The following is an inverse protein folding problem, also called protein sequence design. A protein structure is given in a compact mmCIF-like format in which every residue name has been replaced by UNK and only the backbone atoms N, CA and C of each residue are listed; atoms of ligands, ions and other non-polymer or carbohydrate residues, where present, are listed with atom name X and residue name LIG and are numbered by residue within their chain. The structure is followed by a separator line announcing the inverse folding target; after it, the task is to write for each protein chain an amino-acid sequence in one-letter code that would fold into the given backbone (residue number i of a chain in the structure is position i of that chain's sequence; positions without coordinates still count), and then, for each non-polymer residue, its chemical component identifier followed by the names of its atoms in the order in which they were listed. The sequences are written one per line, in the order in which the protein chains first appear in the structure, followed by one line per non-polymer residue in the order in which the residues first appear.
data_IF_012584718247
#
_entry.id   IF_012584718247
#
_cell.length_a   1.000
_cell.length_b   1.000
_cell.length_c   1.000
_cell.angle_alpha   90.00
_cell.angle_beta   90.00
_cell.angle_gamma   90.00
#
_symmetry.space_group_name_H-M   'P 1'
#
loop_
_entity.id
_entity.type
_entity.pdbx_description
1 polymer ?
#
# COMPACT_ATOMS: atom_id res chain seq x y z
N UNK A 1 -39.41 -16.80 -59.10
CA UNK A 1 -37.84 -16.13 -59.04
C UNK A 1 -38.17 -14.86 -58.54
N UNK A 2 -37.54 -14.64 -57.44
CA UNK A 2 -36.34 -13.22 -57.08
C UNK A 2 -36.07 -13.67 -55.70
N UNK A 3 -34.46 -13.83 -56.45
CA UNK A 3 -33.56 -14.53 -55.64
C UNK A 3 -33.40 -13.64 -54.22
N UNK A 4 -33.62 -14.11 -52.66
CA UNK A 4 -32.84 -13.19 -51.67
C UNK A 4 -31.46 -13.68 -51.28
N UNK A 5 -31.13 -12.11 -51.99
CA UNK A 5 -29.55 -12.03 -51.90
C UNK A 5 -29.22 -12.16 -50.46
N UNK A 6 -28.57 -12.76 -49.87
CA UNK A 6 -28.01 -13.50 -48.43
C UNK A 6 -26.27 -11.97 -48.73
N UNK A 7 -26.80 -11.27 -48.19
CA UNK A 7 -25.08 -10.54 -48.07
C UNK A 7 -25.19 -9.43 -47.15
N UNK A 8 -26.20 -9.78 -45.28
CA UNK A 8 -25.89 -9.24 -43.93
C UNK A 8 -25.86 -9.65 -43.41
N UNK A 9 -25.14 -11.47 -43.10
CA UNK A 9 -24.60 -11.51 -42.01
C UNK A 9 -23.12 -12.86 -42.12
N UNK A 10 -22.29 -11.11 -42.12
CA UNK A 10 -20.76 -11.27 -41.53
C UNK A 10 -20.10 -10.15 -40.67
N UNK A 11 -21.14 -9.69 -39.80
CA UNK A 11 -20.56 -8.78 -39.02
C UNK A 11 -21.18 -9.59 -37.61
N UNK A 12 -20.26 -9.32 -36.73
CA UNK A 12 -19.95 -9.99 -35.57
C UNK A 12 -20.12 -11.45 -35.07
N UNK A 13 -18.90 -11.88 -34.86
CA UNK A 13 -18.49 -13.04 -34.13
C UNK A 13 -16.74 -13.59 -34.03
N UNK A 14 -16.16 -12.15 -33.70
CA UNK A 14 -14.67 -12.73 -34.03
C UNK A 14 -14.29 -10.62 -32.62
N UNK A 15 -15.19 -10.67 -31.79
CA UNK A 15 -14.65 -10.07 -30.80
C UNK A 15 -14.00 -11.35 -29.65
N UNK A 16 -12.50 -11.58 -29.84
CA UNK A 16 -12.02 -12.05 -28.51
C UNK A 16 -12.47 -12.26 -27.48
N UNK A 17 -13.23 -13.46 -26.79
CA UNK A 17 -13.41 -13.69 -25.27
C UNK A 17 -11.89 -14.17 -25.08
N UNK A 18 -10.81 -13.20 -24.85
CA UNK A 18 -9.90 -13.28 -23.84
C UNK A 18 -10.87 -12.83 -22.76
N UNK A 19 -11.10 -14.01 -21.55
CA UNK A 19 -11.65 -13.99 -20.69
C UNK A 19 -10.37 -13.36 -19.88
N UNK A 20 -11.00 -11.89 -19.45
CA UNK A 20 -10.42 -11.37 -18.59
C UNK A 20 -9.71 -12.26 -16.88
N UNK A 21 -8.78 -12.79 -17.12
CA UNK A 21 -7.97 -13.51 -15.95
C UNK A 21 -9.05 -13.21 -14.67
N UNK A 22 -9.52 -13.92 -14.18
CA UNK A 22 -10.07 -13.60 -13.02
C UNK A 22 -9.09 -13.27 -11.66
N UNK A 23 -9.33 -12.19 -10.44
CA UNK A 23 -8.69 -11.92 -9.64
C UNK A 23 -7.87 -12.67 -8.95
N UNK A 24 -8.21 -13.74 -8.40
CA UNK A 24 -7.84 -15.34 -7.43
C UNK A 24 -6.59 -15.80 -8.41
N UNK A 25 -6.62 -15.96 -9.74
CA UNK A 25 -5.88 -16.70 -11.12
C UNK A 25 -4.59 -15.38 -10.78
N UNK A 26 -4.80 -14.17 -11.19
CA UNK A 26 -4.06 -13.29 -11.03
C UNK A 26 -3.20 -13.16 -9.71
N UNK A 27 -3.81 -13.38 -8.96
CA UNK A 27 -3.31 -13.30 -7.50
C UNK A 27 -2.28 -14.51 -7.10
N UNK A 28 -2.80 -15.61 -7.00
CA UNK A 28 -2.12 -16.85 -7.53
C UNK A 28 -0.90 -17.14 -7.96
N UNK A 29 -0.78 -16.68 -9.51
CA UNK A 29 0.23 -16.54 -10.48
C UNK A 29 0.93 -15.41 -9.71
N UNK A 30 0.82 -14.36 -9.33
CA UNK A 30 1.71 -13.17 -8.98
C UNK A 30 2.43 -13.70 -7.93
N UNK A 31 1.71 -14.33 -6.41
CA UNK A 31 1.86 -15.09 -5.28
C UNK A 31 3.22 -16.19 -5.83
N UNK A 32 2.91 -16.78 -6.81
CA UNK A 32 3.79 -18.13 -7.24
C UNK A 32 4.99 -17.39 -7.64
N UNK A 33 5.66 -16.19 -8.40
CA UNK A 33 6.58 -15.72 -9.08
C UNK A 33 7.19 -15.03 -8.01
N UNK A 34 6.90 -14.42 -6.94
CA UNK A 34 7.24 -13.98 -5.59
C UNK A 34 7.84 -14.67 -4.80
N UNK A 35 7.14 -16.16 -4.78
CA UNK A 35 7.68 -17.25 -3.89
C UNK A 35 9.24 -17.87 -4.78
N UNK A 36 9.01 -17.48 -5.76
CA UNK A 36 9.47 -18.03 -6.66
C UNK A 36 11.22 -17.12 -6.68
N UNK A 37 11.33 -15.86 -6.07
CA UNK A 37 12.10 -14.76 -6.30
C UNK A 37 12.31 -14.07 -7.36
N UNK A 38 10.89 -14.31 -8.08
CA UNK A 38 10.76 -13.63 -9.21
C UNK A 38 9.93 -12.20 -9.11
N UNK A 39 10.11 -11.19 -8.22
CA UNK A 39 9.40 -10.12 -7.90
C UNK A 39 8.74 -9.08 -9.70
N UNK A 40 10.01 -8.96 -10.06
CA UNK A 40 9.34 -8.27 -11.67
C UNK A 40 8.33 -8.69 -12.49
N UNK A 41 8.49 -10.19 -12.23
CA UNK A 41 7.19 -11.13 -13.28
C UNK A 41 5.89 -10.61 -12.00
N UNK A 42 6.41 -10.62 -11.23
CA UNK A 42 5.14 -10.96 -10.43
C UNK A 42 3.75 -9.79 -9.95
N UNK A 43 5.01 -8.22 -10.64
CA UNK A 43 4.86 -7.10 -10.24
C UNK A 43 3.25 -6.71 -11.30
N UNK A 44 3.66 -6.78 -13.06
CA UNK A 44 2.57 -6.66 -13.63
C UNK A 44 1.33 -7.26 -13.55
N UNK A 45 1.05 -8.55 -12.52
CA UNK A 45 -0.17 -9.77 -12.33
C UNK A 45 -0.79 -8.51 -11.37
N UNK A 46 0.03 -8.42 -10.07
CA UNK A 46 -0.70 -7.53 -9.26
C UNK A 46 -1.29 -6.18 -9.84
N UNK A 47 -0.54 -5.45 -10.50
CA UNK A 47 -1.24 -4.18 -10.98
C UNK A 47 -2.43 -3.93 -12.42
N UNK A 48 -2.58 -5.67 -12.86
CA UNK A 48 -3.60 -5.55 -13.86
C UNK A 48 -4.74 -6.46 -12.40
N UNK A 49 -4.23 -7.07 -11.57
CA UNK A 49 -5.54 -7.52 -10.62
C UNK A 49 -6.24 -6.51 -9.86
N UNK A 50 -5.44 -5.34 -9.25
CA UNK A 50 -6.27 -4.14 -9.06
C UNK A 50 -6.55 -2.86 -9.68
N UNK A 51 -5.79 -2.98 -11.23
CA UNK A 51 -6.81 -2.68 -12.32
C UNK A 51 -8.58 -2.60 -12.86
N UNK A 52 -8.11 -4.39 -12.81
CA UNK A 52 -9.16 -4.67 -13.75
C UNK A 52 -9.98 -5.05 -12.30
N UNK A 53 -9.92 -5.96 -11.44
CA UNK A 53 -10.78 -6.47 -10.20
C UNK A 53 -10.02 -5.20 -8.63
N UNK A 54 -10.31 -3.80 -9.05
CA UNK A 54 -10.56 -3.38 -7.06
C UNK A 54 -11.27 -3.34 -6.61
N UNK A 55 -12.93 -4.27 -6.86
CA UNK A 55 -13.57 -4.26 -5.88
C UNK A 55 -13.53 -5.70 -5.40
N UNK A 56 -12.35 -6.32 -5.72
CA UNK A 56 -11.77 -7.97 -5.00
C UNK A 56 -11.51 -8.43 -3.96
N UNK A 57 -11.85 -9.28 -3.02
CA UNK A 57 -11.28 -9.22 -1.63
C UNK A 57 -9.59 -9.10 -1.99
N UNK A 58 -8.75 -9.37 -2.57
CA UNK A 58 -7.50 -9.65 -3.04
C UNK A 58 -6.56 -8.22 -4.12
N UNK A 59 -8.05 -7.65 -4.24
CA UNK A 59 -7.29 -6.12 -4.43
C UNK A 59 -6.59 -5.31 -3.46
N UNK A 60 -6.87 -5.73 -2.41
CA UNK A 60 -6.07 -4.48 -1.19
C UNK A 60 -4.53 -5.16 -1.09
N UNK A 61 -4.61 -6.52 -1.00
CA UNK A 61 -3.57 -6.97 -1.11
C UNK A 61 -2.42 -7.19 -2.27
N UNK A 62 -2.85 -6.97 -3.35
CA UNK A 62 -2.42 -6.95 -4.26
C UNK A 62 -1.52 -5.53 -4.45
N UNK A 63 -2.38 -4.40 -4.30
CA UNK A 63 -1.91 -2.99 -4.43
C UNK A 63 -0.46 -3.07 -3.17
N UNK A 64 -0.90 -3.74 -2.22
CA UNK A 64 0.08 -3.56 -1.02
C UNK A 64 1.46 -4.09 -1.55
N UNK A 65 1.39 -5.73 -2.49
CA UNK A 65 2.52 -6.14 -2.96
C UNK A 65 3.33 -5.39 -3.90
N UNK A 66 2.36 -4.45 -4.69
CA UNK A 66 3.01 -3.48 -5.75
C UNK A 66 3.54 -2.82 -4.79
N UNK A 67 3.43 -2.11 -3.58
CA UNK A 67 4.13 -1.34 -3.13
C UNK A 67 5.87 -1.69 -2.47
N UNK A 68 5.45 -2.91 -2.27
CA UNK A 68 6.75 -3.56 -1.59
C UNK A 68 7.60 -4.27 -2.82
N UNK A 69 6.89 -4.43 -3.92
CA UNK A 69 7.94 -4.26 -4.98
C UNK A 69 8.44 -3.45 -5.57
N UNK A 70 7.98 -2.09 -5.42
CA UNK A 70 8.80 -0.45 -6.36
C UNK A 70 9.49 -0.55 -4.95
N UNK A 71 8.88 -0.93 -3.76
CA UNK A 71 9.85 -0.43 -2.45
C UNK A 71 11.59 -1.18 -2.95
N UNK A 72 10.94 -3.10 -2.50
CA UNK A 72 12.48 -4.04 -2.42
C UNK A 72 13.35 -3.71 -4.14
N UNK A 73 12.06 -4.02 -5.08
CA UNK A 73 13.16 -4.52 -6.23
C UNK A 73 13.53 -2.98 -6.77
N UNK A 74 12.24 -2.39 -7.67
CA UNK A 74 12.63 -1.03 -8.20
C UNK A 74 13.01 0.31 -7.86
N UNK A 75 13.18 0.18 -6.50
CA UNK A 75 13.36 1.07 -5.18
C UNK A 75 13.46 2.80 -5.46
N UNK A 76 11.91 2.37 -6.35
CA UNK A 76 11.34 3.89 -6.75
C UNK A 76 10.23 3.79 -5.09
N UNK A 77 10.99 4.40 -4.07
CA UNK A 77 10.78 4.85 -2.57
C UNK A 77 9.63 5.62 -2.83
N UNK A 78 9.44 6.68 -3.94
CA UNK A 78 8.04 7.37 -3.76
C UNK A 78 7.12 6.86 -4.66
N UNK A 79 7.27 5.98 -5.39
CA UNK A 79 6.15 5.52 -5.51
C UNK A 79 5.33 3.77 -4.70
N UNK A 80 6.53 3.50 -4.03
CA UNK A 80 6.48 2.62 -3.26
C UNK A 80 5.14 3.32 -1.47
N UNK A 81 5.76 4.47 -1.05
CA UNK A 81 5.18 5.27 -0.47
C UNK A 81 3.49 5.31 -0.82
N UNK A 82 3.86 6.25 -2.25
CA UNK A 82 2.30 6.33 -2.70
C UNK A 82 1.38 5.49 -2.32
N UNK A 83 2.13 4.82 -3.17
CA UNK A 83 0.79 3.37 -3.52
C UNK A 83 0.68 2.47 -2.09
N UNK A 84 1.36 2.58 -1.16
CA UNK A 84 0.68 2.07 0.47
C UNK A 84 -0.02 3.20 0.72
N UNK A 85 0.32 4.49 0.75
CA UNK A 85 -1.14 5.43 1.47
C UNK A 85 -2.54 4.93 0.54
N UNK A 86 -2.16 4.56 -0.48
CA UNK A 86 -3.33 4.25 -1.97
C UNK A 86 -4.04 2.89 -1.03
N UNK A 87 -3.62 1.82 -0.55
CA UNK A 87 -4.10 1.04 -0.41
C UNK A 87 -5.03 1.35 1.28
N UNK A 88 -4.63 2.17 2.04
CA UNK A 88 -5.59 2.76 3.22
C UNK A 88 -6.94 3.67 2.59
N UNK A 89 -6.16 4.33 1.84
CA UNK A 89 -7.44 4.99 0.95
C UNK A 89 -8.43 4.31 0.31
N UNK A 90 -8.35 3.31 -0.45
CA UNK A 90 -9.37 2.41 -1.07
C UNK A 90 -10.02 1.46 0.03
N UNK A 91 -8.97 0.94 0.60
CA UNK A 91 -9.26 -0.24 1.82
C UNK A 91 -9.41 -0.30 3.29
N UNK A 92 -9.61 1.00 3.30
CA UNK A 92 -9.18 1.06 4.73
C UNK A 92 -9.54 0.39 6.29
N UNK A 93 -10.67 -0.22 5.45
CA UNK A 93 -11.23 -1.63 6.46
C UNK A 93 -10.92 -2.89 6.61
N UNK A 94 -9.10 -3.09 5.34
CA UNK A 94 -8.89 -4.44 5.00
C UNK A 94 -7.64 -3.97 6.26
N UNK A 95 -6.99 -5.75 6.35
CA UNK A 95 -5.84 -5.80 7.19
C UNK A 95 -4.65 -5.04 6.53
N UNK A 96 -4.36 -4.27 5.46
CA UNK A 96 -3.63 -4.09 4.47
C UNK A 96 -3.84 -2.36 4.68
N UNK A 97 -4.95 -2.35 5.34
CA UNK A 97 -5.22 -0.55 4.78
C UNK A 97 -4.28 0.48 5.94
N UNK A 98 -4.52 -0.37 7.31
CA UNK A 98 -3.88 0.29 8.08
C UNK A 98 -2.57 0.34 8.31
N UNK A 99 -1.96 -0.93 7.74
CA UNK A 99 -0.38 -1.67 7.57
C UNK A 99 0.32 -0.61 6.52
N UNK A 100 -0.38 -0.52 5.54
CA UNK A 100 -0.32 0.21 4.00
C UNK A 100 0.02 2.19 4.74
N UNK A 101 -0.80 2.24 5.45
CA UNK A 101 -0.85 3.79 6.18
C UNK A 101 0.23 3.90 7.00
N UNK A 102 1.01 3.07 7.92
CA UNK A 102 1.73 3.11 8.27
C UNK A 102 3.22 2.93 7.73
N UNK A 103 3.24 2.09 7.13
CA UNK A 103 4.54 2.18 6.22
C UNK A 103 4.72 3.13 5.52
N UNK A 104 3.72 3.65 4.69
CA UNK A 104 3.90 4.96 3.93
C UNK A 104 3.93 6.34 4.57
N UNK A 105 3.68 6.50 6.06
CA UNK A 105 3.96 7.11 6.84
C UNK A 105 5.52 7.12 7.09
N UNK A 106 6.24 6.06 7.67
CA UNK A 106 7.79 5.77 8.15
C UNK A 106 8.24 5.71 6.86
N UNK A 107 7.96 5.01 5.50
CA UNK A 107 8.83 6.07 4.26
C UNK A 107 9.19 6.97 3.95
N UNK A 108 7.95 7.83 4.14
CA UNK A 108 8.31 9.22 3.73
C UNK A 108 8.69 9.92 5.33
N UNK A 109 9.03 9.55 6.03
CA UNK A 109 10.03 9.98 7.28
C UNK A 109 11.48 9.66 7.46
N UNK A 110 11.55 8.29 6.98
CA UNK A 110 12.67 8.04 6.84
C UNK A 110 13.86 7.85 5.47
N UNK A 111 12.85 7.48 4.54
CA UNK A 111 13.71 7.19 3.46
C UNK A 111 13.73 8.36 2.12
N UNK A 112 12.24 9.55 2.34
CA UNK A 112 12.32 10.75 1.73
C UNK A 112 12.71 11.17 2.61
N UNK A 113 12.73 11.49 3.74
CA UNK A 113 12.56 12.76 4.78
C UNK A 113 11.52 13.86 4.84
N UNK A 114 10.92 13.34 4.00
CA UNK A 114 9.19 14.40 3.62
C UNK A 114 8.52 14.05 5.04
N UNK A 115 8.88 15.13 6.14
CA UNK A 115 8.29 14.93 7.37
C UNK A 115 6.60 15.71 7.33
N UNK A 116 6.64 16.63 6.62
CA UNK A 116 5.40 17.42 6.58
C UNK A 116 4.40 15.93 5.80
N UNK A 117 4.75 15.22 5.09
CA UNK A 117 3.60 13.68 4.58
C UNK A 117 3.59 12.91 5.57
N UNK A 118 4.46 12.58 6.15
CA UNK A 118 4.74 11.87 7.00
C UNK A 118 4.02 12.26 8.32
N UNK A 119 4.04 13.13 8.68
CA UNK A 119 3.17 14.26 9.72
C UNK A 119 1.37 13.72 9.31
N UNK A 120 1.56 14.01 8.24
CA UNK A 120 0.03 14.13 7.38
C UNK A 120 -0.69 12.59 8.03
N UNK A 121 0.40 11.86 7.13
CA UNK A 121 -0.40 10.17 7.09
C UNK A 121 -0.13 9.69 8.42
N UNK A 122 0.63 9.97 9.46
CA UNK A 122 0.33 9.52 10.85
C UNK A 122 -0.58 10.36 11.79
N UNK A 123 -0.90 11.52 11.79
CA UNK A 123 -2.30 11.84 11.80
C UNK A 123 -3.18 11.41 11.71
N UNK A 124 -3.37 11.23 10.28
CA UNK A 124 -4.20 10.11 9.57
C UNK A 124 -4.70 8.92 9.96
N UNK A 125 -3.49 8.12 10.37
CA UNK A 125 -3.75 7.01 11.14
C UNK A 125 -4.24 6.91 12.11
N UNK A 126 -3.71 7.50 13.54
CA UNK A 126 -4.16 8.03 14.76
C UNK A 126 -6.09 8.41 14.47
N UNK A 127 -6.21 9.08 13.92
CA UNK A 127 -7.60 9.22 13.60
C UNK A 127 -8.63 8.14 12.63
N UNK A 128 -7.71 7.41 11.79
CA UNK A 128 -8.73 6.15 10.87
C UNK A 128 -8.49 5.05 12.15
N UNK A 129 -7.54 4.55 13.03
CA UNK A 129 -7.40 3.23 13.20
C UNK A 129 -6.81 3.81 14.88
N UNK A 130 -7.54 4.28 15.59
CA UNK A 130 -7.52 4.78 16.89
C UNK A 130 -7.10 3.11 18.19
N UNK A 131 -7.76 2.27 17.67
CA UNK A 131 -7.63 1.07 18.65
C UNK A 131 -6.68 0.62 18.26
N UNK A 132 -5.87 0.72 17.13
CA UNK A 132 -4.42 -0.47 16.50
C UNK A 132 -3.78 -0.05 17.77
N UNK A 133 -3.18 -1.71 17.51
CA UNK A 133 -1.83 -2.18 18.16
C UNK A 133 -0.86 -1.42 18.25
N UNK A 134 -0.84 -0.70 17.27
CA UNK A 134 0.47 0.49 16.51
C UNK A 134 0.53 2.03 17.34
N UNK A 135 -1.01 2.34 17.82
CA UNK A 135 -1.56 3.95 18.07
C UNK A 135 -0.31 4.29 18.77
N UNK A 136 0.25 3.96 19.92
CA UNK A 136 1.63 4.10 20.67
C UNK A 136 2.59 4.55 20.04
N UNK A 137 2.91 3.23 19.07
CA UNK A 137 4.20 3.33 17.96
C UNK A 137 3.83 4.78 17.05
N UNK A 138 2.88 5.00 16.21
CA UNK A 138 2.64 5.80 15.61
C UNK A 138 2.58 7.31 16.30
N UNK A 139 2.27 6.91 17.63
CA UNK A 139 2.74 8.96 18.47
C UNK A 139 3.85 8.92 18.48
N UNK A 140 4.96 7.96 19.01
CA UNK A 140 6.13 7.71 19.28
C UNK A 140 6.42 8.31 18.23
N UNK A 141 6.36 7.82 17.10
CA UNK A 141 7.23 8.04 15.69
C UNK A 141 6.61 9.54 15.24
N UNK A 142 5.18 10.25 15.42
CA UNK A 142 5.00 11.39 15.07
C UNK A 142 5.56 12.48 15.89
N UNK A 143 5.66 12.38 17.04
CA UNK A 143 6.77 13.19 18.38
C UNK A 143 7.70 13.50 17.72
N UNK A 144 8.76 12.35 17.11
CA UNK A 144 9.99 12.15 17.42
C UNK A 144 10.38 12.40 15.73
N UNK A 145 9.95 12.72 14.74
CA UNK A 145 9.87 12.98 13.15
C UNK A 145 11.24 14.02 13.12
N UNK A 146 12.11 13.71 12.19
CA UNK A 146 13.01 14.38 11.90
C UNK A 146 14.21 14.43 13.32
N UNK A 147 14.25 13.45 14.23
CA UNK A 147 14.92 13.76 14.95
C UNK A 147 16.56 12.57 14.62
N UNK A 148 17.65 13.11 14.76
CA UNK A 148 18.43 11.56 15.19
C UNK A 148 18.59 10.30 16.21
N UNK A 149 19.21 9.43 15.73
CA UNK A 149 19.01 8.29 16.74
C UNK A 149 19.54 8.89 18.07
N UNK A 150 20.89 10.05 18.07
CA UNK A 150 21.19 10.28 19.31
C UNK A 150 20.25 11.54 19.81
N UNK A 151 19.53 12.40 19.34
CA UNK A 151 18.49 13.42 19.74
C UNK A 151 17.73 12.48 20.19
N UNK A 152 17.41 11.11 19.70
CA UNK A 152 16.05 10.51 20.51
C UNK A 152 16.64 9.83 22.07
N UNK A 153 17.89 9.43 21.57
CA UNK A 153 18.22 8.75 22.92
C UNK A 153 18.90 9.86 24.42
N UNK A 154 19.09 10.69 23.94
CA UNK A 154 19.23 12.02 24.91
C UNK A 154 17.85 12.06 25.13
N UNK A 155 16.86 12.81 24.73
CA UNK A 155 15.51 12.59 24.95
C UNK A 155 14.66 11.78 25.87
N UNK A 156 15.08 10.66 25.60
CA UNK A 156 14.63 9.52 26.57
C UNK A 156 15.62 8.92 27.99
N UNK A 157 16.52 10.19 27.56
CA UNK A 157 17.69 9.57 29.14
C UNK A 157 17.22 11.04 29.94
N UNK A 158 16.43 12.20 29.78
CA UNK A 158 16.15 13.20 30.45
C UNK A 158 15.00 12.48 31.45
N UNK A 159 14.90 12.91 33.01
CA UNK A 159 13.72 12.70 33.24
C UNK A 159 12.87 13.05 32.93
N UNK A 160 11.52 12.93 32.69
CA UNK A 160 10.32 13.43 32.34
C UNK A 160 9.93 14.64 33.18
N UNK A 161 9.81 15.64 33.13
CA UNK A 161 9.10 16.75 34.11
C UNK A 161 8.37 16.46 34.65
N UNK A 162 7.89 14.82 35.12
CA UNK A 162 6.96 14.19 36.23
C UNK A 162 7.34 14.06 36.78
N UNK A 163 8.81 13.06 36.63
CA UNK A 163 9.72 12.58 37.39
C UNK A 163 10.54 13.45 38.12
N UNK A 164 10.77 14.60 38.02
CA UNK A 164 11.18 15.58 38.99
C UNK A 164 10.94 15.21 40.53
N UNK A 165 11.97 15.23 41.67
CA UNK A 165 11.63 14.68 42.98
C UNK A 165 10.62 16.25 43.37
N UNK A 166 9.92 15.91 44.23
CA UNK A 166 8.80 16.72 44.29
C UNK A 166 9.89 17.43 45.55
N UNK A 167 10.47 18.62 45.68
CA UNK A 167 11.15 19.27 46.70
C UNK A 167 10.24 19.93 47.32
N UNK A 168 10.38 19.26 48.51
CA UNK A 168 9.44 19.52 50.31
C UNK A 168 10.06 20.82 50.60
#
# INVERSE_FOLDING_TARGET
MTRISLFFLAAALFAAACSSEGASDLMDKARGLEKADNPEEALPLYEKLYQEHADDDNAPEALFRCAAIYYNTQKDILKAATTYELVSEKYPDSEYGHKGLFIAAFTYANELANYERARTAYEKYLSAYPDSSMTETVRFELENLGKTPEELLESLQQPTAEEAPVTD
#
